data_IF_095451880047
#
_entry.id   IF_095451880047
#
_cell.length_a   1.000
_cell.length_b   1.000
_cell.length_c   1.000
_cell.angle_alpha   90.00
_cell.angle_beta   90.00
_cell.angle_gamma   90.00
#
_symmetry.space_group_name_H-M   'P 1'
#
loop_
_entity.id
_entity.type
_entity.pdbx_description
1 polymer ?
#
# COMPACT_ATOMS: atom_id res chain seq x y z
N UNK A 1 -3.15 1.84 18.86
CA UNK A 1 -3.10 1.25 17.87
C UNK A 1 -4.28 0.51 17.99
N UNK A 2 -5.43 1.16 16.73
CA UNK A 2 -6.27 0.66 16.42
C UNK A 2 -5.65 -0.53 15.45
N UNK A 3 -6.42 -1.94 15.79
CA UNK A 3 -6.08 -2.93 15.06
C UNK A 3 -6.69 -2.41 13.36
N UNK A 4 -5.59 -3.29 12.49
CA UNK A 4 -5.44 -2.80 10.93
C UNK A 4 -7.02 -4.18 10.66
N UNK A 5 -8.18 -3.80 10.30
CA UNK A 5 -9.15 -4.85 10.15
C UNK A 5 -8.83 -5.79 9.08
N UNK A 6 -7.98 -5.65 8.12
CA UNK A 6 -7.23 -6.24 6.35
C UNK A 6 -7.21 -7.25 6.40
N UNK A 7 -8.18 -8.46 6.70
CA UNK A 7 -7.78 -9.72 6.31
C UNK A 7 -7.48 -10.10 5.34
N UNK A 8 -6.51 -9.89 4.53
CA UNK A 8 -5.97 -10.83 2.82
C UNK A 8 -6.25 -12.33 3.27
N UNK A 9 -6.95 -12.55 1.91
CA UNK A 9 -6.60 -14.29 1.67
C UNK A 9 -5.79 -14.49 0.85
N UNK A 10 -4.54 -14.75 0.56
CA UNK A 10 -4.23 -15.07 -0.58
C UNK A 10 -4.23 -16.46 -1.01
N UNK A 11 -5.48 -16.79 -2.10
CA UNK A 11 -5.79 -17.96 -2.70
C UNK A 11 -4.38 -18.96 -3.63
N UNK A 12 -3.74 -19.90 -3.09
CA UNK A 12 -2.65 -20.23 -3.48
C UNK A 12 -2.74 -20.96 -4.84
N UNK A 13 -3.81 -20.42 -6.02
CA UNK A 13 -3.77 -20.43 -7.21
C UNK A 13 -3.01 -19.54 -8.20
N UNK A 14 -3.45 -19.11 -9.01
CA UNK A 14 -3.06 -17.63 -10.06
C UNK A 14 -4.66 -17.10 -10.23
N UNK A 15 -5.54 -17.18 -9.01
CA UNK A 15 -6.81 -16.88 -8.96
C UNK A 15 -7.12 -15.89 -7.90
N UNK A 16 -7.77 -14.87 -8.28
CA UNK A 16 -8.38 -13.96 -7.44
C UNK A 16 -8.32 -13.82 -6.27
N UNK A 17 -7.53 -12.86 -5.50
CA UNK A 17 -7.27 -12.17 -4.36
C UNK A 17 -8.21 -11.57 -3.96
N UNK A 18 -8.93 -11.83 -2.55
CA UNK A 18 -10.38 -10.92 -2.13
C UNK A 18 -9.30 -10.04 -0.39
N UNK A 19 -9.44 -8.79 -0.90
CA UNK A 19 -9.34 -8.29 0.40
C UNK A 19 -10.34 -7.32 0.96
N UNK A 20 -10.36 -7.25 2.06
CA UNK A 20 -12.00 -6.39 3.00
C UNK A 20 -11.11 -4.95 2.89
N UNK A 21 -11.17 -4.07 2.73
CA UNK A 21 -11.27 -2.33 2.84
C UNK A 21 -11.86 -1.44 3.06
N UNK A 22 -11.56 -0.47 4.22
CA UNK A 22 -12.67 0.33 4.13
C UNK A 22 -14.36 -0.46 4.24
N UNK A 23 -14.37 -1.36 4.99
CA UNK A 23 -15.86 -2.47 4.80
C UNK A 23 -16.26 -3.01 3.67
N UNK A 24 -15.62 -2.34 2.48
CA UNK A 24 -16.06 -3.31 1.16
C UNK A 24 -14.96 -4.32 1.05
N UNK A 25 -15.44 -4.93 0.32
CA UNK A 25 -14.50 -6.94 -0.50
C UNK A 25 -14.22 -6.01 -1.82
N UNK A 26 -12.69 -6.00 -1.79
CA UNK A 26 -12.05 -5.74 -3.18
C UNK A 26 -11.76 -7.10 -3.22
N UNK A 27 -11.66 -7.86 -5.04
CA UNK A 27 -11.65 -8.57 -5.66
C UNK A 27 -10.44 -7.95 -6.61
N UNK A 28 -9.20 -8.44 -6.35
CA UNK A 28 -8.34 -8.60 -7.46
C UNK A 28 -7.99 -9.78 -8.33
N UNK A 29 -8.24 -9.54 -9.60
CA UNK A 29 -7.91 -10.12 -10.60
C UNK A 29 -6.60 -10.58 -11.91
N UNK A 30 -6.44 -11.20 -12.08
CA UNK A 30 -5.64 -11.20 -13.37
C UNK A 30 -6.36 -10.78 -14.57
N UNK A 31 -5.34 -10.07 -15.72
CA UNK A 31 -6.39 -9.15 -16.66
C UNK A 31 -7.04 -10.23 -17.48
N UNK A 32 -8.42 -10.46 -18.31
CA UNK A 32 -8.29 -11.82 -18.66
C UNK A 32 -8.17 -12.28 -19.78
N UNK A 33 -7.65 -11.33 -20.95
CA UNK A 33 -6.29 -11.80 -21.73
C UNK A 33 -4.88 -12.11 -21.39
N UNK A 34 -4.63 -12.46 -20.21
CA UNK A 34 -3.40 -12.17 -19.56
C UNK A 34 -2.02 -11.36 -19.37
N UNK A 35 -2.83 -10.14 -19.67
CA UNK A 35 -1.66 -8.94 -19.50
C UNK A 35 -1.34 -8.70 -17.84
N UNK A 36 -0.94 -7.21 -17.77
CA UNK A 36 0.05 -6.46 -16.83
C UNK A 36 -1.81 -5.89 -15.59
N UNK A 37 -2.50 -6.06 -16.45
CA UNK A 37 -3.74 -5.05 -15.62
C UNK A 37 -4.02 -5.78 -14.33
N UNK A 38 -4.23 -5.29 -13.27
CA UNK A 38 -4.97 -4.95 -12.02
C UNK A 38 -6.37 -4.71 -12.14
N UNK A 39 -8.06 -5.63 -12.22
CA UNK A 39 -8.99 -5.51 -12.01
C UNK A 39 -9.46 -5.10 -10.54
N UNK A 40 -9.86 -3.92 -10.11
CA UNK A 40 -10.53 -4.00 -8.40
C UNK A 40 -11.64 -4.01 -8.32
N UNK A 41 -12.46 -5.09 -7.99
CA UNK A 41 -13.92 -4.86 -8.10
C UNK A 41 -14.25 -4.54 -7.19
N UNK A 42 -15.80 -3.96 -6.70
CA UNK A 42 -16.70 -3.89 -5.69
C UNK A 42 -17.82 -4.75 -6.04
N UNK A 43 -18.32 -4.88 -4.78
CA UNK A 43 -19.32 -5.36 -4.50
C UNK A 43 -20.53 -4.47 -4.71
N UNK A 44 -20.26 -3.36 -4.45
CA UNK A 44 -21.76 -2.22 -4.33
C UNK A 44 -22.02 -1.66 -5.46
N UNK A 45 -22.70 -1.60 -5.80
CA UNK A 45 -22.90 -0.81 -7.67
C UNK A 45 -23.51 1.13 -7.10
N UNK A 46 -22.31 1.53 -7.57
CA UNK A 46 -22.57 3.02 -6.98
C UNK A 46 -21.51 4.36 -7.37
N UNK A 47 -21.55 4.99 -7.59
CA UNK A 47 -20.08 6.37 -7.45
C UNK A 47 -19.58 6.09 -6.30
N UNK A 48 -18.48 5.22 -7.10
CA UNK A 48 -17.05 5.10 -6.19
C UNK A 48 -16.15 6.35 -6.57
N UNK A 49 -15.42 6.47 -5.51
CA UNK A 49 -14.47 7.60 -5.27
C UNK A 49 -12.88 6.00 -5.71
N UNK A 50 -12.93 6.35 -7.21
CA UNK A 50 -11.59 5.38 -7.59
C UNK A 50 -10.26 5.78 -6.64
N UNK A 51 -10.11 7.10 -6.75
CA UNK A 51 -8.68 7.33 -5.85
C UNK A 51 -9.17 6.50 -4.25
N UNK A 52 -9.98 6.85 -3.63
CA UNK A 52 -10.20 6.12 -2.08
C UNK A 52 -10.30 4.75 -2.60
N UNK A 53 -11.16 4.48 -3.01
CA UNK A 53 -10.96 2.33 -3.72
C UNK A 53 -9.46 2.27 -3.44
N UNK A 54 -8.72 2.96 -4.64
CA UNK A 54 -7.52 2.62 -4.89
C UNK A 54 -5.96 2.41 -3.77
N UNK A 55 -6.30 3.58 -2.99
CA UNK A 55 -5.51 3.75 -1.93
C UNK A 55 -6.14 2.73 -1.02
N UNK A 56 -7.49 2.43 -0.62
CA UNK A 56 -7.56 1.28 -0.03
C UNK A 56 -7.34 0.05 0.12
N UNK A 57 -6.92 -0.59 -1.78
CA UNK A 57 -6.51 -1.93 -2.17
C UNK A 57 -4.93 -1.86 -1.64
N UNK A 58 -4.05 -0.53 -1.78
CA UNK A 58 -2.70 -0.45 -1.86
C UNK A 58 -2.63 -0.79 -0.62
N UNK A 59 -3.54 0.02 0.29
CA UNK A 59 -2.95 -0.36 2.01
C UNK A 59 -3.19 -2.40 2.17
N UNK A 60 -4.29 -2.59 1.88
CA UNK A 60 -4.77 -3.77 2.16
C UNK A 60 -3.80 -5.06 1.43
N UNK A 61 -2.93 -4.59 0.63
CA UNK A 61 -2.50 -5.70 -0.54
C UNK A 61 -1.08 -5.09 0.22
N UNK A 62 -0.31 -4.21 0.97
CA UNK A 62 0.92 -3.36 0.93
C UNK A 62 1.75 -3.37 0.13
N UNK A 63 1.01 -2.65 -1.25
CA UNK A 63 1.84 -2.37 -2.66
C UNK A 63 1.94 -1.18 -2.75
N UNK A 64 3.32 -0.48 -3.40
CA UNK A 64 2.89 1.39 -3.45
C UNK A 64 2.77 1.05 -5.13
N UNK A 65 1.76 2.11 -5.47
CA UNK A 65 1.85 1.76 -6.75
C UNK A 65 3.29 2.95 -7.19
N UNK A 66 4.38 3.29 -6.88
CA UNK A 66 5.62 4.06 -7.36
C UNK A 66 6.23 2.83 -7.99
N UNK A 67 6.07 1.62 -6.60
CA UNK A 67 7.06 0.56 -6.99
C UNK A 67 6.44 -0.44 -8.79
N UNK A 68 4.75 0.23 -8.24
CA UNK A 68 4.08 -0.62 -9.49
C UNK A 68 4.54 0.40 -10.92
N UNK A 69 4.24 1.30 -10.81
CA UNK A 69 4.86 1.85 -11.95
C UNK A 69 6.22 2.01 -12.18
N UNK A 70 7.42 1.94 -11.35
CA UNK A 70 8.24 1.75 -11.86
C UNK A 70 8.82 0.19 -12.63
N UNK A 71 8.12 -1.01 -12.24
CA UNK A 71 7.83 -2.11 -13.16
C UNK A 71 6.98 -2.23 -13.97
N UNK A 72 5.76 -1.24 -14.01
CA UNK A 72 4.97 -1.51 -15.49
C UNK A 72 4.48 0.01 -15.61
N UNK A 73 5.48 0.36 -16.35
CA UNK A 73 5.41 1.46 -17.15
C UNK A 73 4.02 2.30 -17.84
N UNK A 74 3.23 1.42 -18.37
CA UNK A 74 1.96 1.50 -18.53
C UNK A 74 0.75 1.91 -17.57
N UNK A 75 1.06 1.58 -15.89
CA UNK A 75 0.41 1.94 -14.86
C UNK A 75 0.35 3.63 -15.36
N UNK A 76 -0.79 4.18 -15.28
CA UNK A 76 -1.29 6.13 -14.99
C UNK A 76 -0.98 5.83 -13.22
N UNK A 77 -0.03 6.26 -12.49
CA UNK A 77 -0.19 7.44 -11.58
C UNK A 77 -1.07 7.97 -11.19
N UNK A 78 -1.44 7.41 -10.24
CA UNK A 78 -2.91 8.18 -9.26
C UNK A 78 -1.99 9.23 -8.50
N UNK A 79 -3.09 10.32 -8.32
CA UNK A 79 -3.09 11.15 -7.32
C UNK A 79 -3.30 10.75 -6.04
N UNK A 80 -2.45 10.46 -5.41
CA UNK A 80 -2.41 9.64 -4.02
C UNK A 80 -2.01 10.82 -3.13
N UNK A 81 -2.31 10.61 -1.71
CA UNK A 81 -1.12 11.15 -0.44
C UNK A 81 0.32 10.71 -0.50
N UNK A 82 1.31 11.28 -0.03
CA UNK A 82 2.78 11.18 0.01
C UNK A 82 2.77 10.89 1.68
N UNK A 83 3.56 9.96 1.98
CA UNK A 83 3.87 9.29 3.05
C UNK A 83 5.32 9.29 2.96
N UNK A 84 5.94 9.56 3.92
CA UNK A 84 7.82 10.06 4.09
C UNK A 84 7.97 9.37 5.27
N UNK A 85 8.75 8.14 4.92
CA UNK A 85 9.73 7.50 6.12
C UNK A 85 11.26 8.13 6.63
N UNK A 86 10.94 8.47 7.47
CA UNK A 86 12.16 9.28 8.11
C UNK A 86 12.94 8.17 9.09
N UNK A 87 14.00 9.03 9.24
CA UNK A 87 14.97 7.96 10.94
C UNK A 87 15.40 9.13 10.87
N UNK A 88 15.49 8.96 12.13
CA UNK A 88 16.94 9.94 13.48
C UNK A 88 17.85 9.09 13.74
N UNK A 89 18.99 9.74 14.17
CA UNK A 89 20.01 8.59 14.98
C UNK A 89 19.92 9.63 15.80
N UNK A 90 21.51 8.79 16.55
CA UNK A 90 21.32 9.24 18.12
C UNK A 90 22.02 10.86 18.20
N UNK A 91 22.52 11.47 17.22
CA UNK A 91 22.78 12.74 17.68
C UNK A 91 21.66 13.52 17.02
N UNK A 92 20.60 13.53 16.68
CA UNK A 92 19.45 14.01 16.57
C UNK A 92 19.13 14.40 14.99
N UNK A 93 20.08 13.87 13.99
CA UNK A 93 20.04 14.07 12.45
C UNK A 93 18.86 13.63 12.01
N UNK A 94 18.20 14.30 11.41
CA UNK A 94 16.75 13.83 10.28
C UNK A 94 17.11 13.78 9.05
N UNK A 95 17.15 12.30 8.78
CA UNK A 95 17.23 12.05 7.06
C UNK A 95 15.79 11.28 6.57
N UNK A 96 15.11 11.85 5.65
CA UNK A 96 13.89 11.03 4.89
C UNK A 96 14.86 10.12 3.76
N UNK A 97 14.41 8.61 4.49
CA UNK A 97 14.60 7.84 3.83
C UNK A 97 13.89 7.26 2.09
N UNK A 98 12.44 7.52 2.34
CA UNK A 98 12.12 6.84 1.43
C UNK A 98 10.54 7.66 1.51
N UNK A 99 9.82 7.60 0.15
CA UNK A 99 8.21 8.14 0.12
C UNK A 99 7.71 7.06 -0.48
N UNK A 100 6.50 7.24 0.01
CA UNK A 100 5.55 5.84 -0.37
C UNK A 100 4.10 6.36 -0.70
N UNK A 101 3.21 5.73 -1.68
CA UNK A 101 1.47 5.90 -1.67
C UNK A 101 1.01 5.32 -0.84
N UNK A 102 1.58 4.34 0.30
CA UNK A 102 0.64 3.45 0.80
C UNK A 102 1.54 3.87 2.31
N UNK A 103 0.33 3.93 3.05
CA UNK A 103 0.84 4.28 4.73
C UNK A 103 1.12 3.42 5.04
N UNK A 104 0.57 2.08 5.05
CA UNK A 104 0.82 0.69 5.85
C UNK A 104 1.64 0.25 5.56
N UNK A 105 2.28 0.15 4.16
CA UNK A 105 3.58 -0.08 3.62
C UNK A 105 4.99 0.68 4.18
N UNK A 106 4.29 1.75 4.27
CA UNK A 106 5.67 2.99 5.08
C UNK A 106 5.86 2.58 6.40
N UNK A 107 4.96 2.69 7.25
CA UNK A 107 4.95 2.07 8.58
C UNK A 107 5.42 0.30 9.03
N UNK A 108 5.16 -0.30 8.28
CA UNK A 108 5.77 -1.68 7.77
C UNK A 108 7.04 -2.02 7.99
N UNK A 109 7.49 -1.08 6.72
CA UNK A 109 8.89 -0.42 6.49
C UNK A 109 9.51 0.11 8.10
N UNK A 110 9.15 1.37 8.25
CA UNK A 110 9.79 1.82 9.45
C UNK A 110 9.93 0.76 10.67
N UNK A 111 8.72 -0.25 11.04
CA UNK A 111 8.49 -1.30 12.19
C UNK A 111 9.64 -2.08 11.90
N UNK A 112 9.94 -2.39 10.41
CA UNK A 112 11.10 -3.46 10.07
C UNK A 112 12.55 -3.13 10.00
N UNK A 113 12.63 -1.83 10.39
CA UNK A 113 13.50 -0.97 10.70
C UNK A 113 14.19 -0.45 12.28
N UNK A 114 13.24 -0.46 13.35
CA UNK A 114 12.90 -0.27 14.41
C UNK A 114 13.85 -1.82 14.93
N UNK A 115 12.58 -3.03 14.12
CA UNK A 115 12.93 -4.11 14.93
C UNK A 115 14.54 -4.50 14.98
N UNK A 116 15.53 -3.91 14.15
CA UNK A 116 16.82 -4.56 13.99
C UNK A 116 17.74 -3.94 15.17
N UNK A 117 17.34 -3.31 15.92
CA UNK A 117 17.60 -3.60 17.62
C UNK A 117 19.15 -2.08 17.52
N UNK A 118 18.44 -0.37 16.39
CA UNK A 118 19.56 0.25 16.45
C UNK A 118 19.06 1.54 17.13
N UNK A 119 20.47 2.63 17.84
CA UNK A 119 19.75 3.63 18.85
C UNK A 119 18.90 4.46 17.56
N UNK A 120 18.44 3.94 16.70
CA UNK A 120 17.72 4.96 15.73
C UNK A 120 16.46 5.08 15.73
N UNK A 121 15.66 6.26 15.36
CA UNK A 121 14.13 6.41 15.25
C UNK A 121 13.55 6.25 14.45
N UNK A 122 12.44 5.78 14.04
CA UNK A 122 12.08 5.74 12.13
C UNK A 122 10.48 6.31 12.21
N UNK A 123 10.15 7.13 11.94
CA UNK A 123 8.84 7.21 11.54
C UNK A 123 8.01 7.44 10.55
N UNK A 124 6.64 7.72 10.23
CA UNK A 124 5.68 7.80 9.36
C UNK A 124 5.71 9.34 9.38
N UNK A 125 5.14 10.06 7.95
CA UNK A 125 4.95 11.65 8.33
C UNK A 125 3.81 11.90 6.97
N UNK A 126 2.82 12.24 6.73
CA UNK A 126 2.09 12.90 5.42
C UNK A 126 2.89 14.11 5.12
N UNK A 127 3.07 14.02 3.51
CA UNK A 127 3.73 15.51 3.06
C UNK A 127 2.48 15.93 2.27
#
# INVERSE_FOLDING_TARGET
>A
MDPCPLAVTRARTPATSRALAGGRWLVVRPHPDGGSALHVLTDEPGDVDATALLSAALEALLLDVDDLVATHPEVTRARLPTWTLWRQDDNGNRFRMRRYRCRALAEREAEAYEARGHKQTYWVERA
#
